data_IF_861123984986
#
_entry.id   IF_861123984986
#
_cell.length_a   1.000
_cell.length_b   1.000
_cell.length_c   1.000
_cell.angle_alpha   90.00
_cell.angle_beta   90.00
_cell.angle_gamma   90.00
#
_symmetry.space_group_name_H-M   'P 1'
#
loop_
_entity.id
_entity.type
_entity.pdbx_description
1 polymer ?
#
# COMPACT_ATOMS: atom_id res chain seq x y z
N UNK A 1 -6.31 0.97 -31.80
CA UNK A 1 -5.99 1.53 -32.70
C UNK A 1 -4.46 1.08 -33.31
N UNK A 2 -4.08 0.45 -34.44
CA UNK A 2 -2.43 -0.37 -34.33
C UNK A 2 -1.36 0.83 -33.81
N UNK A 3 -0.58 0.28 -33.11
CA UNK A 3 0.46 1.36 -33.05
C UNK A 3 1.11 1.78 -34.27
N UNK A 4 1.61 3.13 -34.30
CA UNK A 4 1.87 3.24 -36.26
C UNK A 4 1.39 3.57 -37.17
N UNK A 5 -0.12 3.84 -36.79
CA UNK A 5 -1.16 3.96 -37.90
C UNK A 5 -0.77 5.60 -38.38
N UNK A 6 -0.39 6.40 -37.54
CA UNK A 6 0.04 7.77 -38.21
C UNK A 6 1.55 8.18 -37.76
N UNK A 7 2.40 8.98 -38.65
CA UNK A 7 3.59 8.84 -38.60
C UNK A 7 4.04 10.28 -37.64
N UNK A 8 2.79 11.37 -37.63
CA UNK A 8 3.13 12.52 -37.08
C UNK A 8 3.53 12.06 -35.58
N UNK A 9 2.13 11.07 -34.96
CA UNK A 9 2.07 10.90 -33.54
C UNK A 9 3.03 9.82 -32.92
N UNK A 10 3.34 8.85 -33.81
CA UNK A 10 4.69 8.12 -33.87
C UNK A 10 6.06 8.56 -33.13
N UNK A 11 6.11 10.31 -34.32
CA UNK A 11 7.28 10.71 -34.20
C UNK A 11 6.83 11.69 -32.84
N UNK A 12 5.98 11.82 -32.64
CA UNK A 12 6.18 13.24 -31.10
C UNK A 12 5.69 11.94 -29.92
N UNK A 13 5.64 10.66 -30.06
CA UNK A 13 5.61 9.83 -29.04
C UNK A 13 6.81 9.97 -28.97
N UNK A 14 8.12 9.53 -29.99
CA UNK A 14 9.57 9.44 -29.95
C UNK A 14 10.39 10.26 -29.17
N UNK A 15 10.20 11.28 -29.96
CA UNK A 15 10.39 12.63 -29.23
C UNK A 15 10.47 13.00 -27.73
N UNK A 16 8.72 12.72 -27.53
CA UNK A 16 8.74 12.68 -25.73
C UNK A 16 9.55 11.68 -25.01
N UNK A 17 9.49 10.48 -25.60
CA UNK A 17 9.89 9.40 -24.82
C UNK A 17 11.54 9.85 -24.35
N UNK A 18 12.09 10.25 -26.05
CA UNK A 18 13.42 10.85 -25.77
C UNK A 18 14.12 11.87 -24.56
N UNK A 19 12.70 12.73 -25.13
CA UNK A 19 13.19 14.11 -24.26
C UNK A 19 13.10 13.66 -22.42
N UNK A 20 12.06 13.12 -22.25
CA UNK A 20 11.90 12.47 -20.63
C UNK A 20 12.83 11.22 -20.16
N UNK A 21 13.64 10.73 -21.01
CA UNK A 21 14.77 10.02 -20.50
C UNK A 21 15.87 10.70 -20.67
N UNK A 22 16.18 12.09 -21.47
CA UNK A 22 17.11 13.00 -20.93
C UNK A 22 17.15 13.47 -19.87
N UNK A 23 16.07 13.96 -19.40
CA UNK A 23 15.55 14.36 -18.07
C UNK A 23 16.18 13.38 -17.08
N UNK A 24 15.46 12.40 -16.73
CA UNK A 24 15.50 11.63 -15.98
C UNK A 24 16.63 11.24 -15.42
N UNK A 25 17.67 11.12 -16.95
CA UNK A 25 19.16 10.31 -16.71
C UNK A 25 19.65 11.64 -15.75
N UNK A 26 19.30 12.84 -15.25
CA UNK A 26 20.39 13.94 -14.67
C UNK A 26 19.38 14.75 -13.58
N UNK A 27 18.00 13.96 -13.22
CA UNK A 27 17.05 14.33 -12.50
C UNK A 27 18.60 13.61 -10.77
N UNK A 28 18.65 14.60 -10.04
CA UNK A 28 19.11 14.67 -8.59
C UNK A 28 18.21 15.24 -7.37
N UNK A 29 18.44 14.85 -6.23
CA UNK A 29 17.43 15.69 -5.52
C UNK A 29 17.48 17.04 -5.05
N UNK A 30 18.93 17.45 -5.48
CA UNK A 30 18.96 19.04 -5.41
C UNK A 30 18.23 19.65 -6.63
N UNK A 31 17.82 19.27 -7.74
CA UNK A 31 17.56 19.77 -9.34
C UNK A 31 15.94 19.46 -9.66
N UNK A 32 15.24 18.58 -8.41
CA UNK A 32 14.05 18.53 -8.89
C UNK A 32 12.64 19.20 -8.97
N UNK A 33 13.08 20.70 -8.16
CA UNK A 33 12.49 21.84 -8.77
C UNK A 33 12.70 22.43 -10.19
N UNK A 34 13.58 22.10 -10.87
CA UNK A 34 14.24 22.86 -11.88
C UNK A 34 13.43 22.09 -12.91
N UNK A 35 13.62 20.41 -13.13
CA UNK A 35 13.24 19.83 -13.79
C UNK A 35 11.55 19.30 -13.56
N UNK A 36 10.92 19.34 -12.32
CA UNK A 36 9.36 19.43 -12.01
C UNK A 36 8.78 20.74 -13.20
N UNK A 37 9.31 22.05 -13.31
CA UNK A 37 8.71 22.76 -14.11
C UNK A 37 8.40 22.19 -15.83
N UNK A 38 9.94 21.71 -16.14
CA UNK A 38 10.19 20.74 -17.14
C UNK A 38 9.02 19.63 -17.61
N UNK A 39 9.05 19.08 -16.50
CA UNK A 39 8.13 17.81 -16.25
C UNK A 39 6.63 18.05 -16.77
N UNK A 40 6.16 19.85 -15.62
CA UNK A 40 4.77 19.77 -16.18
C UNK A 40 4.55 20.39 -17.32
N UNK A 41 5.55 21.15 -18.23
CA UNK A 41 5.00 21.60 -19.75
C UNK A 41 5.05 20.20 -20.25
N UNK A 42 5.99 19.39 -20.17
CA UNK A 42 5.83 17.70 -21.58
C UNK A 42 4.52 17.28 -21.22
N UNK A 43 4.09 17.05 -20.17
CA UNK A 43 2.90 16.24 -19.28
C UNK A 43 1.93 16.92 -19.61
N UNK A 44 1.66 18.19 -20.21
CA UNK A 44 0.59 18.65 -20.42
C UNK A 44 0.41 18.11 -22.00
N UNK A 45 1.40 18.23 -22.85
CA UNK A 45 1.17 17.66 -23.84
C UNK A 45 0.52 16.30 -24.24
N UNK A 46 1.88 15.19 -23.79
CA UNK A 46 1.86 13.93 -24.05
C UNK A 46 1.80 12.69 -22.72
N UNK A 47 1.10 12.54 -21.44
CA UNK A 47 0.86 12.53 -20.38
C UNK A 47 1.24 10.96 -20.39
N UNK A 48 0.58 10.16 -21.37
CA UNK A 48 0.25 8.92 -21.04
C UNK A 48 1.82 8.32 -21.25
N UNK A 49 2.60 9.21 -22.15
CA UNK A 49 4.25 8.64 -23.11
C UNK A 49 4.80 8.93 -21.81
N UNK A 50 4.91 9.82 -21.53
CA UNK A 50 5.55 10.45 -20.00
C UNK A 50 5.88 9.76 -18.72
N UNK A 51 4.67 9.28 -18.41
CA UNK A 51 4.47 8.09 -17.07
C UNK A 51 4.90 7.28 -17.26
N UNK A 52 4.28 6.54 -18.43
CA UNK A 52 4.92 5.12 -18.98
C UNK A 52 6.10 5.39 -19.01
N UNK A 53 7.50 6.28 -19.38
CA UNK A 53 9.04 6.19 -19.24
C UNK A 53 9.16 6.17 -18.12
N UNK A 54 8.62 6.98 -17.26
CA UNK A 54 8.90 7.39 -15.84
C UNK A 54 8.69 5.88 -15.09
N UNK A 55 7.51 5.61 -15.26
CA UNK A 55 7.20 4.33 -14.34
C UNK A 55 7.98 3.16 -14.79
N UNK A 56 8.73 2.98 -16.37
CA UNK A 56 9.41 2.39 -16.41
C UNK A 56 11.03 1.96 -15.80
N UNK A 57 11.03 3.58 -15.76
CA UNK A 57 12.77 3.86 -14.90
C UNK A 57 12.55 3.34 -13.90
N UNK A 58 11.36 3.90 -12.49
CA UNK A 58 11.20 3.44 -11.35
C UNK A 58 11.31 2.18 -11.25
N UNK A 59 10.62 1.28 -11.86
CA UNK A 59 11.06 -0.35 -11.95
C UNK A 59 11.88 -0.37 -11.72
N UNK A 60 13.14 -0.09 -12.50
CA UNK A 60 14.25 -0.80 -12.77
C UNK A 60 15.32 0.55 -11.46
N UNK A 61 15.07 1.62 -10.76
CA UNK A 61 15.94 2.23 -10.26
C UNK A 61 15.08 3.10 -8.99
N UNK A 62 15.36 2.02 -7.61
CA UNK A 62 14.78 2.10 -6.65
C UNK A 62 15.09 4.00 -6.23
N UNK A 63 16.01 4.13 -6.14
CA UNK A 63 17.13 5.50 -5.69
C UNK A 63 16.39 6.78 -6.73
N UNK A 64 15.46 6.53 -7.36
CA UNK A 64 14.92 7.08 -8.45
C UNK A 64 13.29 7.63 -7.95
N UNK A 65 12.81 6.60 -6.81
CA UNK A 65 11.58 7.68 -6.16
C UNK A 65 11.29 8.51 -5.50
N UNK A 66 11.94 9.13 -4.55
CA UNK A 66 11.81 10.14 -4.25
C UNK A 66 12.24 11.53 -4.46
N UNK A 67 13.36 11.56 -5.64
CA UNK A 67 13.37 12.39 -6.71
C UNK A 67 12.52 12.98 -7.61
N UNK A 68 11.64 11.62 -8.21
CA UNK A 68 10.84 11.34 -9.07
C UNK A 68 9.13 12.33 -8.65
N UNK A 69 8.83 11.78 -7.12
CA UNK A 69 8.06 11.79 -6.39
C UNK A 69 7.82 13.43 -6.00
N UNK A 70 9.16 14.23 -5.70
CA UNK A 70 9.79 15.27 -5.60
C UNK A 70 9.28 16.52 -6.83
N UNK A 71 9.97 15.79 -7.92
CA UNK A 71 9.48 16.12 -9.36
C UNK A 71 8.36 16.79 -9.83
N UNK A 72 7.32 16.04 -9.28
CA UNK A 72 5.93 15.76 -9.70
C UNK A 72 5.48 17.16 -9.03
N UNK A 73 5.76 18.02 -8.36
CA UNK A 73 4.83 18.96 -7.81
C UNK A 73 4.19 19.81 -8.75
N UNK A 74 4.60 20.01 -9.78
CA UNK A 74 4.03 21.30 -11.09
C UNK A 74 3.01 20.45 -12.25
N UNK A 75 2.67 18.97 -11.60
CA UNK A 75 1.70 18.31 -12.67
C UNK A 75 -0.09 18.85 -12.17
N UNK A 76 -0.66 18.40 -13.26
CA UNK A 76 -2.19 19.03 -13.37
C UNK A 76 -2.97 17.78 -12.60
N UNK A 77 -3.86 18.44 -12.16
CA UNK A 77 -4.82 17.28 -11.73
C UNK A 77 -5.27 16.21 -12.79
N UNK A 78 -5.79 16.34 -14.02
CA UNK A 78 -5.66 15.21 -14.84
C UNK A 78 -5.03 14.58 -15.29
N UNK A 79 -3.32 14.88 -15.31
CA UNK A 79 -2.76 14.60 -15.20
C UNK A 79 -2.21 13.54 -14.56
N UNK A 80 -2.28 13.99 -12.75
CA UNK A 80 -2.05 12.77 -11.76
C UNK A 80 -3.69 11.93 -11.82
N UNK A 81 -4.80 11.83 -12.67
CA UNK A 81 -5.73 10.73 -13.18
C UNK A 81 -5.08 10.35 -14.00
N UNK A 82 -4.33 10.55 -14.47
CA UNK A 82 -3.58 9.86 -16.14
C UNK A 82 -2.35 9.20 -15.19
N UNK A 83 -1.69 9.34 -14.35
CA UNK A 83 -0.39 8.73 -13.69
C UNK A 83 -0.68 7.49 -12.78
N UNK A 84 -2.30 7.58 -12.04
CA UNK A 84 -2.89 6.72 -11.53
C UNK A 84 -3.51 5.62 -12.39
N UNK A 85 -4.02 5.97 -13.86
CA UNK A 85 -4.15 4.78 -14.76
C UNK A 85 -3.31 3.77 -15.27
N UNK A 86 -2.10 4.98 -15.44
CA UNK A 86 -0.95 4.08 -15.97
C UNK A 86 0.02 3.41 -14.94
N UNK A 87 -0.22 3.54 -13.43
CA UNK A 87 0.55 2.85 -12.52
C UNK A 87 -0.52 2.02 -12.16
N UNK A 88 -2.04 2.03 -12.47
CA UNK A 88 -2.59 0.15 -12.37
C UNK A 88 -2.48 -0.16 -13.38
N UNK A 89 -1.97 0.43 -15.23
CA UNK A 89 -1.90 -0.41 -16.23
C UNK A 89 -0.37 -1.86 -15.88
N UNK A 90 0.56 -0.70 -15.46
CA UNK A 90 1.75 -1.51 -15.02
C UNK A 90 1.21 -2.23 -13.40
N UNK A 91 1.22 -2.04 -12.98
CA UNK A 91 0.95 -3.29 -11.85
C UNK A 91 -0.14 -4.57 -12.75
N UNK A 92 -0.85 -3.80 -13.30
CA UNK A 92 -1.98 -5.58 -13.93
C UNK A 92 -1.32 -5.94 -15.31
N UNK A 93 -0.01 -5.29 -15.57
CA UNK A 93 0.78 -6.18 -16.27
C UNK A 93 0.99 -7.49 -16.31
N UNK A 94 0.56 -8.36 -17.51
CA UNK A 94 0.66 -9.73 -17.35
C UNK A 94 2.37 -10.41 -17.95
N UNK A 95 2.43 -9.60 -18.51
CA UNK A 95 4.02 -9.74 -18.91
C UNK A 95 5.16 -10.11 -18.30
N UNK A 96 4.92 -9.57 -16.74
CA UNK A 96 5.81 -9.42 -15.56
C UNK A 96 5.92 -10.42 -14.83
N UNK A 97 6.92 -11.41 -14.76
CA UNK A 97 6.77 -12.43 -13.17
C UNK A 97 6.96 -11.59 -12.07
N UNK A 98 5.84 -11.86 -10.95
CA UNK A 98 6.08 -10.69 -9.95
C UNK A 98 6.71 -11.25 -8.79
N UNK A 99 6.99 -12.95 -9.00
CA UNK A 99 8.36 -13.49 -8.61
C UNK A 99 9.51 -13.35 -9.12
N UNK A 100 10.61 -13.82 -8.41
CA UNK A 100 11.72 -13.60 -9.02
C UNK A 100 12.17 -14.93 -9.27
N UNK A 101 13.22 -15.27 -10.13
CA UNK A 101 13.44 -16.94 -10.10
C UNK A 101 13.31 -18.28 -9.13
N UNK A 102 13.78 -17.50 -8.05
CA UNK A 102 13.49 -18.10 -6.64
C UNK A 102 12.40 -18.46 -6.24
N UNK A 103 11.72 -17.82 -6.82
CA UNK A 103 10.31 -18.45 -6.16
C UNK A 103 9.57 -17.74 -4.82
N UNK A 104 10.54 -16.93 -4.20
CA UNK A 104 10.06 -16.49 -2.88
C UNK A 104 10.25 -15.35 -2.72
N UNK A 105 11.34 -14.65 -3.28
CA UNK A 105 11.23 -13.01 -3.17
C UNK A 105 10.17 -11.88 -4.39
N UNK A 106 10.35 -11.17 -4.30
CA UNK A 106 8.88 -10.10 -4.72
C UNK A 106 9.95 -9.57 -5.85
N UNK A 107 9.67 -9.76 -6.83
CA UNK A 107 10.45 -8.85 -7.96
C UNK A 107 10.39 -7.34 -7.65
N UNK A 108 11.90 -7.00 -8.06
CA UNK A 108 12.71 -5.41 -7.92
C UNK A 108 10.99 -4.39 -7.85
N UNK A 109 10.81 -5.15 -9.69
CA UNK A 109 9.80 -3.84 -10.38
C UNK A 109 8.70 -3.87 -9.28
N UNK A 110 8.28 -4.49 -8.83
CA UNK A 110 7.18 -4.44 -7.94
C UNK A 110 7.27 -4.26 -6.26
N UNK A 111 8.62 -4.19 -5.87
CA UNK A 111 8.96 -3.92 -5.02
C UNK A 111 9.11 -1.72 -5.21
N UNK A 112 9.65 -1.82 -6.25
CA UNK A 112 9.33 -0.41 -6.31
C UNK A 112 8.81 0.04 -6.60
N UNK A 113 7.60 0.03 -7.74
CA UNK A 113 6.41 0.78 -7.77
C UNK A 113 5.07 0.66 -6.58
N UNK A 114 5.51 -0.33 -5.44
CA UNK A 114 4.76 -0.19 -3.93
C UNK A 114 5.32 0.79 -3.53
N UNK A 115 6.59 1.06 -2.94
CA UNK A 115 7.06 2.22 -2.38
C UNK A 115 7.14 3.50 -3.77
N UNK A 116 7.09 3.37 -4.71
CA UNK A 116 6.37 4.50 -5.24
C UNK A 116 5.31 5.33 -5.01
N UNK A 117 4.06 4.40 -4.77
CA UNK A 117 1.98 4.47 -5.06
C UNK A 117 2.71 4.97 -3.24
N UNK A 118 2.97 4.04 -1.96
CA UNK A 118 3.75 5.15 -0.71
C UNK A 118 3.68 6.25 -0.69
N UNK A 119 5.02 6.85 -1.50
CA UNK A 119 5.66 7.59 -1.52
C UNK A 119 4.63 8.95 -2.28
N UNK A 120 4.31 8.74 -3.51
CA UNK A 120 3.23 9.63 -4.03
C UNK A 120 2.06 9.56 -3.13
N UNK A 121 1.23 8.72 -2.88
CA UNK A 121 -0.40 9.09 -2.68
C UNK A 121 0.48 9.94 -0.81
N UNK A 122 1.34 9.79 -0.23
CA UNK A 122 2.07 10.11 0.95
C UNK A 122 1.73 11.63 0.68
N UNK A 123 2.92 12.03 -0.53
CA UNK A 123 2.75 13.60 -0.64
C UNK A 123 1.62 14.43 -1.44
N UNK A 124 0.98 13.88 -2.05
CA UNK A 124 -0.08 14.49 -2.87
C UNK A 124 -1.64 14.16 -2.86
N UNK A 125 -2.12 15.17 -1.69
CA UNK A 125 -3.55 14.76 -1.21
C UNK A 125 -4.57 14.89 -2.33
N UNK A 126 -4.06 15.58 -3.48
CA UNK A 126 -5.00 15.52 -4.21
C UNK A 126 -5.66 14.27 -5.23
N UNK A 127 -4.77 13.11 -4.88
CA UNK A 127 -4.73 12.21 -5.77
C UNK A 127 -5.89 11.37 -5.43
N UNK A 128 -6.28 10.47 -6.51
CA UNK A 128 -7.82 9.09 -5.82
C UNK A 128 -6.86 7.96 -5.74
N UNK A 129 -7.11 7.74 -4.85
CA UNK A 129 -6.07 6.15 -3.64
C UNK A 129 -7.82 4.88 -3.68
N UNK A 130 -9.20 5.56 -4.22
CA UNK A 130 -9.76 4.45 -3.69
C UNK A 130 -9.82 3.47 -5.29
N UNK A 131 -9.52 3.60 -6.69
CA UNK A 131 -9.03 3.14 -7.58
C UNK A 131 -8.15 2.19 -7.51
N UNK A 132 -6.99 2.29 -6.51
CA UNK A 132 -5.89 1.46 -6.33
C UNK A 132 -6.37 0.78 -5.17
N UNK A 133 -7.06 1.03 -3.85
CA UNK A 133 -7.88 0.09 -2.88
C UNK A 133 -8.60 -0.85 -3.72
N UNK A 134 -9.04 -0.36 -4.53
CA UNK A 134 -10.38 -1.54 -4.74
C UNK A 134 -9.36 -2.49 -6.14
N UNK A 135 -8.29 -1.85 -6.83
CA UNK A 135 -7.75 -2.86 -7.66
C UNK A 135 -6.89 -3.98 -6.39
N UNK A 136 -6.29 -3.74 -5.56
CA UNK A 136 -6.20 -4.57 -4.22
C UNK A 136 -7.10 -5.64 -4.22
N UNK A 137 -8.14 -4.85 -3.69
CA UNK A 137 -8.92 -5.86 -3.33
C UNK A 137 -9.95 -6.36 -4.33
N UNK A 138 -9.78 -6.45 -5.40
CA UNK A 138 -10.42 -7.68 -6.25
C UNK A 138 -9.18 -8.72 -6.67
N UNK A 139 -8.07 -7.94 -7.01
CA UNK A 139 -6.87 -9.06 -7.18
C UNK A 139 -7.14 -10.03 -6.05
N UNK A 140 -7.26 -9.31 -4.47
CA UNK A 140 -6.79 -10.62 -3.51
C UNK A 140 -8.35 -11.45 -3.39
N UNK A 141 -9.20 -11.27 -3.84
CA UNK A 141 -10.30 -11.72 -4.20
C UNK A 141 -10.22 -12.59 -5.45
N UNK A 142 -9.56 -12.43 -6.32
CA UNK A 142 -9.18 -13.25 -7.19
C UNK A 142 -8.51 -14.48 -6.88
N UNK A 143 -7.33 -14.55 -5.88
CA UNK A 143 -6.39 -15.25 -5.28
C UNK A 143 -5.24 -14.79 -5.90
N UNK A 144 -4.90 -13.45 -6.24
CA UNK A 144 -3.39 -12.88 -6.18
C UNK A 144 -3.47 -12.43 -4.75
N UNK A 145 -2.65 -13.00 -4.68
CA UNK A 145 -2.09 -12.32 -3.04
C UNK A 145 -1.08 -11.55 -2.99
N UNK A 146 0.02 -11.30 -3.93
CA UNK A 146 0.88 -11.05 -4.07
C UNK A 146 1.28 -9.16 -3.95
N UNK A 147 -0.39 -9.00 -4.50
CA UNK A 147 -0.54 -7.17 -4.69
C UNK A 147 -0.89 -6.84 -2.73
N UNK A 148 -0.69 -7.46 -2.12
CA UNK A 148 -0.93 -6.99 -0.99
C UNK A 148 0.24 -6.35 -0.70
N UNK A 149 1.91 -6.33 -0.78
CA UNK A 149 2.60 -5.42 -1.19
C UNK A 149 2.27 -3.88 -1.17
N UNK A 150 1.57 -4.36 -2.06
CA UNK A 150 1.30 -2.73 -2.47
C UNK A 150 0.53 -1.86 -1.22
N UNK A 151 -0.41 -3.00 -0.51
CA UNK A 151 -1.58 -2.09 0.75
C UNK A 151 -0.40 -1.86 1.60
N UNK A 152 0.78 -2.77 2.27
CA UNK A 152 1.48 -2.59 3.15
C UNK A 152 2.38 -1.52 2.94
N UNK A 153 2.91 -1.38 1.86
CA UNK A 153 3.63 -0.30 1.90
C UNK A 153 2.56 1.16 1.57
N UNK A 154 1.80 1.02 1.14
CA UNK A 154 0.75 2.12 1.43
C UNK A 154 0.45 2.55 2.56
N UNK A 155 0.17 1.56 3.65
CA UNK A 155 0.21 1.96 5.14
C UNK A 155 1.27 2.06 5.54
N UNK A 156 2.50 1.84 5.47
CA UNK A 156 3.90 1.93 6.00
C UNK A 156 4.15 3.46 5.36
N UNK A 157 4.16 4.14 4.40
CA UNK A 157 4.65 5.47 3.96
C UNK A 157 3.35 6.66 4.31
N UNK A 158 1.93 6.02 4.30
CA UNK A 158 0.76 6.88 4.50
C UNK A 158 0.87 6.84 5.93
N UNK A 159 0.70 6.03 7.20
CA UNK A 159 0.11 5.68 8.09
C UNK A 159 1.22 5.87 8.96
N UNK A 160 2.37 5.23 8.33
CA UNK A 160 3.82 5.22 9.41
C UNK A 160 4.03 4.11 10.39
N UNK A 161 2.84 2.69 9.88
CA UNK A 161 3.22 1.91 11.05
C UNK A 161 3.70 0.51 10.21
N UNK A 162 4.89 0.50 10.46
CA UNK A 162 5.88 -0.35 10.03
C UNK A 162 5.54 -1.56 10.60
N UNK A 163 6.01 -3.29 9.98
CA UNK A 163 6.19 -3.89 11.18
C UNK A 163 7.24 -3.96 11.44
N UNK A 164 7.76 -4.42 12.88
CA UNK A 164 8.29 -4.55 13.82
C UNK A 164 9.30 -5.91 13.63
N UNK A 165 10.61 -5.90 13.06
CA UNK A 165 11.15 -6.88 13.45
C UNK A 165 12.48 -6.89 14.25
N UNK A 166 12.96 -7.93 14.30
CA UNK A 166 14.35 -8.30 15.37
C UNK A 166 14.19 -7.18 16.84
N UNK A 167 12.61 -7.07 17.28
CA UNK A 167 13.03 -6.48 18.64
C UNK A 167 13.78 -7.29 19.72
N UNK A 168 14.23 -6.64 20.36
CA UNK A 168 14.85 -6.87 21.66
C UNK A 168 13.91 -7.00 22.46
N UNK A 169 14.14 -7.87 23.94
CA UNK A 169 12.98 -8.61 25.17
C UNK A 169 12.58 -7.49 25.39
N UNK A 170 13.45 -5.80 26.05
CA UNK A 170 13.07 -4.98 26.86
C UNK A 170 12.10 -4.25 25.59
N UNK A 171 12.11 -3.95 24.33
CA UNK A 171 11.62 -3.68 23.31
C UNK A 171 10.04 -3.98 22.96
N UNK A 172 10.07 -5.36 23.14
CA UNK A 172 9.00 -6.14 22.87
C UNK A 172 8.06 -5.93 24.42
N UNK A 173 8.90 -5.87 25.87
CA UNK A 173 7.64 -5.76 26.54
C UNK A 173 7.57 -4.29 26.73
N UNK A 174 8.02 -3.41 25.78
CA UNK A 174 7.79 -1.47 26.43
C UNK A 174 6.52 -1.40 25.16
N UNK A 175 6.50 -2.80 23.61
CA UNK A 175 5.42 -2.58 22.59
C UNK A 175 4.14 -3.00 23.58
N UNK A 176 3.96 -3.74 24.24
CA UNK A 176 3.20 -4.17 25.30
C UNK A 176 2.46 -3.00 26.70
N UNK A 177 3.20 -2.37 26.57
CA UNK A 177 2.92 -1.01 27.90
C UNK A 177 1.83 -0.30 26.96
N UNK A 178 1.74 0.76 27.76
CA UNK A 178 0.80 1.59 27.08
C UNK A 178 1.74 2.67 25.87
N UNK A 179 0.92 4.14 25.09
CA UNK A 179 1.02 4.72 24.19
C UNK A 179 2.27 5.55 23.85
N UNK A 180 3.01 5.92 25.06
CA UNK A 180 3.55 6.38 25.36
C UNK A 180 5.00 5.33 25.57
N UNK A 181 5.02 3.92 26.19
CA UNK A 181 6.28 3.29 25.71
C UNK A 181 6.23 2.66 24.35
N UNK A 182 4.99 2.49 23.33
CA UNK A 182 5.24 2.05 22.09
C UNK A 182 5.99 3.00 21.15
N UNK A 183 5.17 4.55 21.25
CA UNK A 183 6.09 5.79 21.18
C UNK A 183 7.18 5.73 20.85
N UNK A 184 8.29 5.31 22.37
CA UNK A 184 9.13 5.23 22.90
C UNK A 184 9.99 4.50 22.05
N UNK A 185 9.65 3.10 21.86
CA UNK A 185 10.35 2.43 20.73
C UNK A 185 10.38 2.15 19.55
N UNK A 186 9.66 3.52 18.87
CA UNK A 186 8.94 3.79 17.13
C UNK A 186 10.09 4.72 17.46
N UNK A 187 10.77 5.70 18.48
CA UNK A 187 10.73 6.87 18.24
C UNK A 187 12.69 6.26 17.94
N UNK A 188 13.09 5.30 19.23
CA UNK A 188 14.57 4.69 19.22
C UNK A 188 15.03 3.80 17.43
N UNK A 189 13.40 3.10 17.04
CA UNK A 189 13.83 3.29 15.87
C UNK A 189 14.32 4.10 14.44
N UNK A 190 13.64 5.38 14.87
CA UNK A 190 13.65 6.20 13.63
C UNK A 190 12.40 6.08 13.06
N UNK A 191 11.59 5.36 13.31
CA UNK A 191 10.27 5.19 12.73
C UNK A 191 9.47 5.91 12.41
N UNK A 192 9.25 7.37 13.58
CA UNK A 192 8.32 8.40 13.93
C UNK A 192 8.10 8.85 12.55
N UNK A 193 7.21 9.31 11.87
CA UNK A 193 7.13 9.85 10.92
C UNK A 193 5.29 10.67 10.90
N UNK A 194 5.52 11.94 10.64
CA UNK A 194 4.68 12.92 10.45
C UNK A 194 3.26 12.83 9.55
N UNK A 195 2.58 11.45 9.68
CA UNK A 195 1.51 11.07 8.63
C UNK A 195 0.33 11.01 9.19
N UNK A 196 -0.34 12.21 10.48
CA UNK A 196 -1.96 12.78 10.66
C UNK A 196 -2.42 12.46 9.38
N UNK A 197 -2.12 13.39 8.66
CA UNK A 197 -3.05 14.20 7.17
C UNK A 197 -3.11 12.80 6.38
N UNK A 198 -1.63 12.40 5.87
CA UNK A 198 -2.00 11.11 5.19
C UNK A 198 -2.81 10.01 5.05
N UNK A 199 -2.74 9.79 6.78
CA UNK A 199 -3.38 8.55 7.57
C UNK A 199 -4.69 9.24 7.34
N UNK A 200 -5.30 10.08 8.02
CA UNK A 200 -6.78 10.43 7.43
C UNK A 200 -7.59 10.09 6.61
N UNK A 201 -6.52 10.65 5.17
CA UNK A 201 -7.49 10.35 4.19
C UNK A 201 -7.19 8.86 3.61
N UNK A 202 -6.07 8.20 3.93
CA UNK A 202 -6.26 6.25 3.75
C UNK A 202 -7.33 6.01 4.89
N UNK A 203 -7.69 6.32 6.07
CA UNK A 203 -9.08 5.89 6.39
C UNK A 203 -10.31 6.22 6.14
N UNK A 204 -10.80 7.71 5.49
CA UNK A 204 -11.66 8.14 4.78
C UNK A 204 -11.43 6.94 3.50
N UNK A 205 -10.91 6.91 2.79
CA UNK A 205 -10.97 6.57 1.40
C UNK A 205 -11.41 4.55 1.60
N UNK A 206 -11.31 4.03 2.57
CA UNK A 206 -11.13 2.68 2.95
C UNK A 206 -12.70 2.52 3.50
N UNK A 207 -12.84 4.11 4.06
CA UNK A 207 -14.59 3.99 5.03
C UNK A 207 -15.28 4.02 4.17
N UNK A 208 -15.22 5.41 3.52
CA UNK A 208 -16.17 5.77 2.67
C UNK A 208 -16.76 4.76 1.54
N UNK A 209 -15.82 3.97 1.15
CA UNK A 209 -15.85 2.96 -0.24
C UNK A 209 -16.33 1.75 0.74
N UNK A 210 -16.54 1.03 1.73
CA UNK A 210 -16.89 -0.02 2.42
C UNK A 210 -15.54 -0.70 2.28
N UNK A 211 -14.55 -0.31 2.02
CA UNK A 211 -13.54 -1.65 1.71
C UNK A 211 -12.42 -2.15 3.20
N UNK A 212 -13.05 -1.46 4.28
CA UNK A 212 -12.69 -2.17 5.69
C UNK A 212 -12.62 -3.95 5.67
N UNK A 213 -13.96 -3.97 5.55
CA UNK A 213 -14.32 -5.31 5.99
C UNK A 213 -13.84 -6.57 5.18
N UNK A 214 -14.08 -6.00 3.69
CA UNK A 214 -13.75 -7.07 2.31
C UNK A 214 -12.01 -6.83 2.46
N UNK A 215 -11.32 -6.01 3.18
CA UNK A 215 -10.45 -6.17 2.75
C UNK A 215 -9.19 -7.20 3.94
N UNK A 216 -10.33 -7.10 5.33
CA UNK A 216 -10.26 -7.46 6.40
C UNK A 216 -10.25 -9.12 6.52
N UNK A 217 -11.43 -9.55 5.74
CA UNK A 217 -12.21 -10.95 5.35
C UNK A 217 -10.90 -11.25 4.46
N UNK A 218 -10.81 -10.65 3.27
CA UNK A 218 -9.91 -11.29 2.23
C UNK A 218 -8.62 -11.88 2.65
N UNK A 219 -8.02 -10.64 3.74
CA UNK A 219 -6.15 -11.33 4.01
C UNK A 219 -6.97 -12.16 5.13
N UNK A 220 -7.80 -12.51 5.66
CA UNK A 220 -7.23 -13.69 6.83
C UNK A 220 -7.82 -15.08 6.58
N UNK A 221 -8.68 -15.04 5.28
CA UNK A 221 -9.01 -16.23 4.40
C UNK A 221 -8.50 -16.54 3.64
N UNK A 222 -7.32 -15.59 2.99
CA UNK A 222 -6.04 -15.67 2.32
C UNK A 222 -5.09 -16.52 2.18
N UNK A 223 -5.04 -16.14 4.12
CA UNK A 223 -3.67 -16.48 4.92
C UNK A 223 -4.21 -18.33 5.25
N UNK A 224 -5.40 -18.41 5.58
CA UNK A 224 -5.94 -19.49 5.66
C UNK A 224 -5.82 -20.10 4.30
N UNK A 225 -6.16 -19.97 3.62
CA UNK A 225 -6.06 -20.58 2.33
C UNK A 225 -5.00 -20.79 1.36
N UNK A 226 -3.78 -19.63 1.46
CA UNK A 226 -2.84 -20.36 0.76
C UNK A 226 -2.12 -21.83 1.29
N UNK A 227 -2.46 -22.21 3.12
CA UNK A 227 -1.77 -23.55 3.01
C UNK A 227 -2.71 -24.53 2.15
N UNK A 228 -3.61 -24.61 1.22
CA UNK A 228 -4.35 -25.57 1.08
C UNK A 228 -4.73 -25.34 -0.95
N UNK A 229 -5.08 -24.18 -1.07
CA UNK A 229 -5.26 -23.54 -2.29
C UNK A 229 -3.79 -23.33 -3.38
N UNK A 230 -2.68 -23.13 -2.61
CA UNK A 230 -1.25 -22.98 -3.29
C UNK A 230 -1.05 -23.65 -4.49
N UNK A 231 -0.70 -22.86 -5.88
CA UNK A 231 0.14 -23.42 -6.56
C UNK A 231 1.42 -24.25 -6.60
N UNK A 232 1.83 -23.56 -5.38
CA UNK A 232 3.27 -23.91 -5.02
C UNK A 232 3.39 -24.91 -4.25
N UNK A 233 4.21 -26.11 -4.58
CA UNK A 233 4.71 -27.02 -4.19
C UNK A 233 5.75 -26.80 -3.18
N UNK A 234 6.16 -26.40 -2.58
CA UNK A 234 7.93 -25.67 -1.90
C UNK A 234 7.12 -25.27 -0.54
N UNK A 235 7.42 -25.81 0.58
CA UNK A 235 7.15 -25.36 1.88
C UNK A 235 7.29 -23.96 2.08
N UNK A 236 8.45 -23.77 2.26
CA UNK A 236 9.40 -21.97 2.36
C UNK A 236 8.26 -21.58 1.65
N UNK A 237 7.68 -21.64 0.31
CA UNK A 237 6.83 -20.57 -0.66
C UNK A 237 5.67 -20.22 0.25
N UNK A 238 5.15 -21.23 0.71
CA UNK A 238 3.75 -21.48 1.49
C UNK A 238 3.70 -20.64 2.47
N UNK A 239 4.88 -20.74 3.35
CA UNK A 239 5.19 -20.33 5.22
C UNK A 239 5.60 -19.09 4.63
N UNK A 240 6.23 -18.37 3.44
CA UNK A 240 6.24 -17.04 3.17
C UNK A 240 5.54 -16.21 2.73
N UNK A 241 4.49 -16.94 2.00
CA UNK A 241 3.02 -16.37 1.77
C UNK A 241 1.96 -16.25 2.80
N UNK A 242 1.78 -17.07 3.84
CA UNK A 242 1.16 -16.86 5.02
C UNK A 242 1.73 -15.58 5.86
N UNK A 243 3.03 -15.98 6.21
CA UNK A 243 3.76 -14.70 7.16
C UNK A 243 3.32 -13.37 6.37
N UNK A 244 3.85 -13.16 5.25
CA UNK A 244 3.17 -11.94 4.35
C UNK A 244 1.51 -11.42 4.66
N UNK A 245 1.02 -12.49 4.95
CA UNK A 245 -0.84 -12.56 4.57
C UNK A 245 -0.93 -11.81 6.43
N UNK A 246 0.03 -12.86 7.65
CA UNK A 246 -0.57 -11.82 8.54
C UNK A 246 -0.14 -11.05 9.36
N UNK A 247 1.38 -10.23 8.40
CA UNK A 247 2.27 -8.87 8.77
C UNK A 247 0.91 -8.27 8.33
N UNK A 248 0.38 -8.33 7.27
CA UNK A 248 -0.06 -7.25 6.19
C UNK A 248 -1.20 -7.02 7.01
N UNK A 249 -1.69 -8.14 7.63
CA UNK A 249 -3.02 -8.25 8.27
C UNK A 249 -3.05 -7.37 9.64
N UNK A 250 -1.85 -7.58 10.25
CA UNK A 250 -1.66 -7.45 11.81
C UNK A 250 -1.16 -5.65 11.08
N UNK A 251 -0.52 -5.13 10.78
CA UNK A 251 -0.49 -3.78 10.08
C UNK A 251 -1.85 -2.77 10.00
N UNK A 252 -2.68 -3.27 8.96
CA UNK A 252 -3.97 -3.38 8.62
C UNK A 252 -4.98 -2.94 9.78
N UNK A 253 -4.72 -3.90 10.83
CA UNK A 253 -5.50 -3.65 12.20
C UNK A 253 -4.87 -2.81 13.19
N UNK A 254 -3.70 -2.73 12.88
CA UNK A 254 -3.26 -1.67 13.74
C UNK A 254 -3.56 -0.18 13.34
N UNK A 255 -3.35 0.08 12.13
CA UNK A 255 -3.84 0.83 11.63
C UNK A 255 -5.27 1.53 11.56
N UNK A 256 -5.92 0.70 11.79
CA UNK A 256 -7.09 0.81 12.06
C UNK A 256 -7.86 1.05 13.53
N UNK A 257 -6.98 0.38 14.25
CA UNK A 257 -7.40 0.73 15.78
C UNK A 257 -6.56 2.01 16.14
N UNK A 258 -5.49 2.57 15.53
CA UNK A 258 -5.14 4.06 16.06
C UNK A 258 -5.84 5.28 14.90
N UNK A 259 -6.15 5.02 14.15
CA UNK A 259 -6.81 5.57 13.13
C UNK A 259 -8.78 6.01 13.73
N UNK A 260 -9.16 5.15 14.08
CA UNK A 260 -10.83 4.75 13.75
C UNK A 260 -10.82 4.41 15.42
N UNK A 261 -12.06 5.34 15.92
CA UNK A 261 -12.86 5.34 17.17
C UNK A 261 -13.27 3.62 17.47
N UNK A 262 -13.33 3.26 19.15
CA UNK A 262 -13.98 1.77 19.13
C UNK A 262 -15.30 1.38 18.52
N UNK A 263 -16.08 2.80 18.80
CA UNK A 263 -17.44 2.60 18.35
C UNK A 263 -17.94 2.33 16.95
N UNK A 264 -17.07 3.24 16.34
CA UNK A 264 -16.87 3.47 14.55
C UNK A 264 -16.45 2.08 14.03
N UNK A 265 -15.33 1.46 14.73
CA UNK A 265 -14.82 -0.12 14.47
C UNK A 265 -15.55 -1.02 14.65
N UNK A 266 -16.75 -0.89 15.63
CA UNK A 266 -17.57 -2.51 16.35
C UNK A 266 -18.65 -2.55 15.13
N UNK A 267 -18.69 -0.61 14.34
CA UNK A 267 -20.03 -1.15 13.08
C UNK A 267 -19.07 -1.85 11.62
N UNK A 268 -18.65 -1.69 11.88
CA UNK A 268 -17.57 -2.01 10.42
C UNK A 268 -17.11 -3.57 10.59
N UNK A 269 -17.05 -3.89 11.32
CA UNK A 269 -17.18 -5.71 11.70
C UNK A 269 -18.33 -6.46 11.73
N UNK A 270 -18.46 -7.92 11.12
CA UNK A 270 -19.64 -8.47 12.14
C UNK A 270 -18.84 -9.14 13.21
N UNK A 271 -20.22 -10.21 13.75
CA UNK A 271 -19.41 -10.34 15.30
C UNK A 271 -18.71 -11.26 15.19
N UNK A 272 -17.80 -11.91 16.24
CA UNK A 272 -17.31 -13.30 16.40
C UNK A 272 -18.14 -14.24 16.06
N UNK A 273 -18.84 -14.67 16.13
CA UNK A 273 -19.94 -15.40 15.90
C UNK A 273 -20.26 -15.67 14.02
N UNK A 274 -20.25 -14.53 14.18
CA UNK A 274 -20.33 -15.04 12.14
C UNK A 274 -19.34 -14.69 11.21
N UNK A 275 -18.54 -14.08 11.85
CA UNK A 275 -16.87 -14.15 11.81
C UNK A 275 -16.27 -15.65 11.22
N UNK A 276 -16.51 -16.20 12.33
CA UNK A 276 -16.47 -17.65 12.26
C UNK A 276 -17.62 -19.19 11.44
N UNK A 277 -18.58 -18.56 11.78
CA UNK A 277 -20.02 -19.43 11.26
C UNK A 277 -20.01 -18.79 9.67
N UNK A 278 -20.10 -17.70 9.09
CA UNK A 278 -20.56 -17.30 7.99
C UNK A 278 -19.25 -16.86 7.24
N UNK A 279 -18.34 -16.55 7.36
CA UNK A 279 -17.23 -16.51 6.84
C UNK A 279 -16.16 -17.46 6.90
N UNK A 280 -15.64 -18.30 7.61
CA UNK A 280 -14.79 -19.45 7.76
C UNK A 280 -13.39 -18.95 8.43
N UNK A 281 -13.86 -17.75 9.54
CA UNK A 281 -12.39 -17.65 9.86
C UNK A 281 -11.94 -18.60 10.95
N UNK A 282 -10.74 -18.21 11.21
CA UNK A 282 -10.20 -19.27 12.31
C UNK A 282 -10.27 -18.52 13.39
N UNK A 283 -10.58 -19.22 14.52
CA UNK A 283 -11.36 -18.75 15.80
C UNK A 283 -10.36 -17.56 16.18
N UNK A 284 -8.89 -17.84 16.18
CA UNK A 284 -7.55 -17.08 17.06
C UNK A 284 -7.72 -15.71 16.08
N UNK A 285 -8.41 -15.55 14.66
CA UNK A 285 -8.24 -14.55 14.03
C UNK A 285 -9.40 -13.83 13.71
N UNK A 286 -10.27 -14.08 14.01
CA UNK A 286 -11.79 -13.66 14.17
C UNK A 286 -11.40 -12.98 16.12
N UNK A 287 -10.91 -13.86 16.94
CA UNK A 287 -10.43 -12.96 18.37
C UNK A 287 -9.64 -11.81 17.92
N UNK A 288 -8.55 -12.10 17.30
CA UNK A 288 -7.49 -10.79 16.56
C UNK A 288 -7.85 -9.72 16.29
N UNK A 289 -8.69 -9.43 15.62
CA UNK A 289 -9.40 -8.80 14.64
C UNK A 289 -10.76 -7.67 15.45
N UNK A 290 -11.44 -8.47 16.32
CA UNK A 290 -12.58 -8.34 17.38
C UNK A 290 -11.85 -7.76 18.98
N UNK A 291 -10.50 -8.01 18.91
CA UNK A 291 -10.21 -7.43 20.25
C UNK A 291 -10.31 -6.37 20.65
N UNK A 292 -10.36 -5.08 20.04
CA UNK A 292 -10.71 -3.82 19.89
C UNK A 292 -11.88 -3.47 20.58
N UNK A 293 -12.71 -4.34 20.12
CA UNK A 293 -14.28 -4.36 20.21
C UNK A 293 -14.25 -4.51 21.82
N UNK A 294 -14.15 -6.06 22.06
CA UNK A 294 -14.19 -6.67 23.43
C UNK A 294 -13.36 -5.87 24.65
N UNK A 295 -12.59 -4.70 24.05
CA UNK A 295 -11.68 -4.32 25.28
C UNK A 295 -12.00 -3.24 25.58
N UNK A 296 -13.06 -2.64 24.53
CA UNK A 296 -13.78 -1.58 24.88
C UNK A 296 -15.21 -2.16 25.24
N UNK A 297 -15.73 -3.34 25.17
CA UNK A 297 -17.47 -3.15 25.70
C UNK A 297 -16.93 -3.83 27.29
N UNK A 298 -15.92 -4.69 27.30
CA UNK A 298 -15.32 -4.65 28.95
C UNK A 298 -14.64 -3.56 29.86
N UNK A 299 -14.48 -2.29 29.42
CA UNK A 299 -13.86 -0.84 29.64
C UNK A 299 -15.40 -0.41 30.07
N UNK A 300 -16.01 -0.58 29.26
CA UNK A 300 -17.84 0.03 29.51
C UNK A 300 -18.13 -0.74 30.83
N UNK A 301 -18.18 -2.15 30.75
CA UNK A 301 -19.06 -2.85 31.94
C UNK A 301 -18.42 -2.77 33.45
N UNK A 302 -16.94 -1.99 33.24
CA UNK A 302 -16.13 -1.83 34.85
C UNK A 302 -16.36 -0.56 35.02
N UNK A 303 -17.04 0.38 34.27
CA UNK A 303 -16.53 1.87 34.61
C UNK A 303 -18.36 2.34 35.30
N UNK A 304 -19.02 1.30 34.92
CA UNK A 304 -20.01 1.73 35.81
C UNK A 304 -20.33 1.32 37.36
N UNK A 305 -19.28 0.87 37.67
CA UNK A 305 -18.61 0.71 39.62
C UNK A 305 -17.82 2.35 39.93
N UNK A 306 -17.32 2.91 39.28
CA UNK A 306 -16.67 3.67 39.61
C UNK A 306 -17.50 5.10 39.60
N UNK A 307 -18.41 5.37 40.56
CA UNK A 307 -19.07 6.33 41.50
C UNK A 307 -19.25 6.74 42.25
#
# INVERSE_FOLDING_TARGET
>A
LKEGAVPELALARATTVDETKRMMRRLSKENTKQYGRHLGKITHSNPSVVFDTILSQIQAYDNLIVPVVDMMKYITPLSFDLLTFMLLSHLASPSKTRLKEDGLNVSIWMQSLSSFCGNLYKKYPNIELVGLLQYITNTLKSGMSLQLIVLRDLVTKMAGIDTLEDLSADQLQAQAGGETLRTCVTDLLGLAKNTKRSSSRLKDALLKNGLVAPLILLIAQQRSACVFQGTSQHLKQLGELYDRCQETLEQLKEFLTSTVPPQEYATLLPTVGELCSEYNLEPEVAFFVARPILNHQEGLSTGGDAK
#
